data_IF_735939556390
#
_entry.id   IF_735939556390
#
_cell.length_a   1.000
_cell.length_b   1.000
_cell.length_c   1.000
_cell.angle_alpha   90.00
_cell.angle_beta   90.00
_cell.angle_gamma   90.00
#
_symmetry.space_group_name_H-M   'P 1'
#
loop_
_entity.id
_entity.type
_entity.pdbx_description
1 polymer ?
#
# COMPACT_ATOMS: atom_id res chain seq x y z
N UNK A 1 4.41 -4.43 -7.69
CA UNK A 1 2.75 -4.31 -7.22
C UNK A 1 2.62 -5.71 -6.52
N UNK A 2 2.25 -6.53 -7.47
CA UNK A 2 2.13 -7.69 -7.27
C UNK A 2 3.44 -8.47 -5.73
N UNK A 3 4.35 -8.11 -5.77
CA UNK A 3 5.69 -8.43 -5.57
C UNK A 3 5.64 -8.14 -3.95
N UNK A 4 4.59 -7.14 -3.90
CA UNK A 4 4.37 -6.16 -2.61
C UNK A 4 3.58 -6.47 -1.84
N UNK A 5 2.75 -6.71 -2.12
CA UNK A 5 1.11 -7.47 -2.09
C UNK A 5 1.71 -8.61 -1.79
N UNK A 6 2.40 -9.63 -2.48
CA UNK A 6 2.77 -11.43 -1.80
C UNK A 6 3.47 -11.04 -0.69
N UNK A 7 3.99 -10.01 -0.64
CA UNK A 7 4.72 -9.91 0.74
C UNK A 7 4.40 -9.35 2.19
N UNK A 8 3.75 -8.53 2.03
CA UNK A 8 2.81 -8.13 2.50
C UNK A 8 2.10 -9.33 3.57
N UNK A 9 0.70 -9.83 2.41
CA UNK A 9 0.09 -10.82 2.80
C UNK A 9 0.89 -11.95 3.89
N UNK A 10 2.15 -12.69 3.20
CA UNK A 10 2.89 -13.54 3.82
C UNK A 10 3.57 -12.90 4.91
N UNK A 11 4.10 -11.87 5.50
CA UNK A 11 4.54 -11.35 6.35
C UNK A 11 2.74 -11.11 7.30
N UNK A 12 2.09 -10.86 7.08
CA UNK A 12 0.82 -11.04 7.79
C UNK A 12 0.09 -12.22 7.76
N UNK A 13 0.83 -13.16 7.35
CA UNK A 13 0.00 -14.45 7.40
C UNK A 13 -1.72 -14.44 7.14
N UNK A 14 -1.84 -13.52 6.42
CA UNK A 14 -3.23 -13.64 5.50
C UNK A 14 -3.15 -14.38 4.32
N UNK A 15 -4.14 -15.13 4.06
CA UNK A 15 -4.68 -15.86 2.75
C UNK A 15 -4.94 -15.47 1.75
N UNK A 16 -4.37 -15.46 0.93
CA UNK A 16 -4.75 -14.60 -0.43
C UNK A 16 -5.88 -15.04 -0.92
N UNK A 17 -6.17 -16.00 -1.32
CA UNK A 17 -7.56 -16.55 -1.49
C UNK A 17 -8.78 -15.99 -0.67
N UNK A 18 -8.85 -15.86 -0.35
CA UNK A 18 -10.27 -15.23 0.43
C UNK A 18 -10.26 -13.77 1.72
N UNK A 19 -9.18 -13.04 1.15
CA UNK A 19 -8.59 -11.55 1.88
C UNK A 19 -8.11 -10.94 0.29
N UNK A 20 -8.65 -9.58 0.04
CA UNK A 20 -8.32 -8.41 -0.42
C UNK A 20 -7.39 -7.71 0.53
N UNK A 21 -6.06 -7.13 0.01
CA UNK A 21 -5.18 -6.11 0.19
C UNK A 21 -5.22 -4.73 -0.56
N UNK A 22 -6.11 -3.66 0.29
CA UNK A 22 -5.62 -2.28 0.13
C UNK A 22 -4.34 -1.58 0.84
N UNK A 23 -3.76 -0.92 -0.49
CA UNK A 23 -2.68 -0.54 0.43
C UNK A 23 -2.70 0.97 -0.31
N UNK A 24 -2.45 1.81 0.60
CA UNK A 24 -2.51 3.61 0.45
C UNK A 24 -1.37 4.30 1.22
N UNK A 25 -1.44 5.06 0.32
CA UNK A 25 -0.32 6.19 0.86
C UNK A 25 -1.21 7.76 1.09
N UNK A 26 -0.69 8.40 2.38
CA UNK A 26 -1.46 10.11 2.67
C UNK A 26 -0.02 10.81 2.36
N UNK A 27 -0.67 11.71 1.26
CA UNK A 27 0.29 12.47 0.99
C UNK A 27 0.64 13.93 1.68
N UNK A 28 -0.96 14.19 2.44
CA UNK A 28 -1.03 15.45 3.17
C UNK A 28 -2.46 15.02 3.91
N UNK A 29 -2.28 15.70 5.56
CA UNK A 29 -3.31 15.27 6.29
C UNK A 29 -4.67 15.49 5.60
N UNK A 30 -4.77 16.66 5.10
CA UNK A 30 -6.24 17.05 4.45
C UNK A 30 -6.65 16.74 3.50
N UNK A 31 -5.62 15.90 2.72
CA UNK A 31 -6.01 15.12 1.24
C UNK A 31 -6.51 13.70 1.74
N UNK A 32 -7.24 13.36 0.65
CA UNK A 32 -7.45 12.18 0.53
C UNK A 32 -6.76 10.51 0.18
N UNK A 33 -6.37 9.74 0.86
CA UNK A 33 -5.62 8.49 0.62
C UNK A 33 -5.16 8.53 -0.54
N UNK A 34 -4.13 7.82 -1.67
CA UNK A 34 -3.71 7.73 -2.91
C UNK A 34 -3.70 6.20 -2.53
N UNK A 35 -4.74 5.21 -3.74
CA UNK A 35 -4.55 3.64 -3.57
C UNK A 35 -3.24 3.70 -4.77
N UNK A 36 -2.67 2.55 -4.30
CA UNK A 36 -1.26 1.80 -4.94
C UNK A 36 -2.18 0.73 -5.46
N UNK A 37 -2.53 1.00 -6.51
CA UNK A 37 -3.22 -0.53 -7.32
C UNK A 37 -2.27 -1.12 -8.86
N UNK A 38 -1.27 -0.59 -8.92
CA UNK A 38 -0.30 -0.86 -9.98
C UNK A 38 0.79 -0.44 -10.04
N UNK A 39 1.76 -1.13 -10.70
CA UNK A 39 3.56 -0.60 -10.76
C UNK A 39 3.72 0.66 -10.60
N UNK A 40 3.31 1.35 -11.83
CA UNK A 40 3.06 2.80 -11.83
C UNK A 40 2.78 3.29 -10.99
N UNK A 41 1.88 2.98 -9.96
CA UNK A 41 1.37 3.38 -8.85
C UNK A 41 2.49 3.64 -7.38
N UNK A 42 2.76 2.12 -7.62
CA UNK A 42 4.00 2.05 -6.56
C UNK A 42 5.71 2.47 -6.78
N UNK A 43 5.56 2.43 -8.51
CA UNK A 43 6.92 3.52 -8.93
C UNK A 43 6.55 5.07 -8.16
N UNK A 44 5.74 5.67 -8.53
CA UNK A 44 5.68 7.14 -8.17
C UNK A 44 5.70 7.15 -6.47
N UNK A 45 5.17 6.68 -6.06
CA UNK A 45 5.20 6.50 -4.46
C UNK A 45 6.31 6.61 -3.94
N UNK A 46 7.19 5.56 -4.35
CA UNK A 46 9.01 5.25 -4.07
C UNK A 46 9.82 6.57 -4.75
N UNK A 47 9.05 7.27 -5.52
CA UNK A 47 10.01 8.10 -5.95
C UNK A 47 9.26 9.74 -5.55
N UNK A 48 8.24 9.66 -4.82
CA UNK A 48 8.14 10.67 -3.78
C UNK A 48 8.63 10.13 -2.41
N UNK A 49 8.70 8.82 -2.19
CA UNK A 49 9.42 8.74 -0.77
C UNK A 49 10.75 8.95 -1.09
N UNK A 50 11.66 9.12 -1.40
CA UNK A 50 12.96 9.21 -2.16
C UNK A 50 13.12 10.98 -2.30
N UNK A 51 12.18 11.24 -2.19
CA UNK A 51 12.46 13.13 -2.30
C UNK A 51 12.74 13.73 -0.90
N UNK A 52 11.71 12.38 -0.49
CA UNK A 52 11.45 13.85 1.42
C UNK A 52 12.51 12.85 2.08
N UNK A 53 12.89 13.48 3.39
CA UNK A 53 14.21 13.38 3.95
C UNK A 53 13.98 12.59 5.34
N UNK A 54 11.98 12.40 5.38
CA UNK A 54 11.54 12.32 6.85
C UNK A 54 11.28 10.91 6.39
N UNK A 55 11.87 9.72 7.21
CA UNK A 55 11.14 8.24 7.28
C UNK A 55 9.60 8.23 7.59
N UNK A 56 9.03 9.07 7.73
CA UNK A 56 7.15 9.15 8.49
C UNK A 56 6.38 9.80 7.46
N UNK A 57 7.33 10.53 6.32
CA UNK A 57 6.25 10.99 5.08
C UNK A 57 5.84 10.21 4.38
N UNK A 58 4.61 10.54 3.94
CA UNK A 58 3.80 9.25 2.84
C UNK A 58 3.73 7.85 3.27
N UNK A 59 3.51 7.36 4.97
CA UNK A 59 3.25 6.44 5.37
C UNK A 59 2.54 5.31 4.67
N UNK A 60 2.60 4.10 4.27
CA UNK A 60 1.73 3.33 4.04
C UNK A 60 0.29 2.67 4.88
N UNK A 61 -0.52 3.02 4.65
CA UNK A 61 -1.85 2.56 5.03
C UNK A 61 -2.15 0.77 4.89
N UNK A 62 -2.17 0.18 5.33
CA UNK A 62 -2.77 -1.48 4.69
C UNK A 62 -3.72 -1.69 5.23
N UNK A 63 -4.96 -2.22 4.63
CA UNK A 63 -6.06 -2.38 4.77
C UNK A 63 -6.28 -3.86 4.52
N UNK A 64 -6.68 -4.54 5.27
CA UNK A 64 -7.61 -6.41 4.37
C UNK A 64 -8.69 -5.91 4.71
N UNK A 65 -9.27 -7.01 3.61
CA UNK A 65 -10.65 -7.00 3.91
C UNK A 65 -10.84 -8.49 3.08
N UNK A 66 -11.63 -8.86 3.87
CA UNK A 66 -12.39 -10.42 3.10
C UNK A 66 -13.00 -10.38 1.79
N UNK A 67 -12.83 -11.28 1.44
CA UNK A 67 -13.55 -11.72 -0.42
C UNK A 67 -14.84 -12.44 0.31
N UNK A 68 -16.35 -11.40 0.58
CA UNK A 68 -17.44 -12.27 0.23
C UNK A 68 -17.82 -13.24 -0.75
N UNK A 69 -17.65 -14.40 -0.60
CA UNK A 69 -18.45 -15.56 -1.77
C UNK A 69 -19.49 -15.00 -2.50
#
# INVERSE_FOLDING_TARGET
YVDLVDMILSEMKIDKRVSCLQIEYIADVEMSPIRITSDSALKFYLELKRRDHLMTAFALRVSVSEVED
#
